data_IF_748658313457
#
_entry.id   IF_748658313457
#
_cell.length_a   1.000
_cell.length_b   1.000
_cell.length_c   1.000
_cell.angle_alpha   90.00
_cell.angle_beta   90.00
_cell.angle_gamma   90.00
#
_symmetry.space_group_name_H-M   'P 1'
#
loop_
_entity.id
_entity.type
_entity.pdbx_description
1 polymer ?
#
# COMPACT_ATOMS: atom_id res chain seq x y z
N UNK A 1 2.59 16.08 -28.67
CA UNK A 1 3.38 14.86 -29.31
C UNK A 1 4.28 14.37 -28.14
N UNK A 2 5.45 15.34 -27.91
CA UNK A 2 6.34 14.75 -26.65
C UNK A 2 5.16 14.07 -25.28
N UNK A 3 4.19 14.39 -24.96
CA UNK A 3 3.93 13.41 -24.40
C UNK A 3 3.04 12.21 -24.70
N UNK A 4 2.90 11.94 -25.74
CA UNK A 4 2.56 10.89 -26.38
C UNK A 4 3.65 9.65 -26.43
N UNK A 5 5.31 10.44 -26.75
CA UNK A 5 6.41 10.12 -26.17
C UNK A 5 6.40 9.32 -25.21
N UNK A 6 6.66 10.33 -24.07
CA UNK A 6 6.49 10.33 -22.46
C UNK A 6 5.98 8.88 -21.93
N UNK A 7 4.85 8.39 -22.35
CA UNK A 7 3.74 6.99 -22.44
C UNK A 7 4.19 6.45 -23.28
N UNK A 8 5.31 6.33 -24.49
CA UNK A 8 4.90 5.15 -25.08
C UNK A 8 4.17 4.65 -26.38
N UNK A 9 3.31 6.08 -26.80
CA UNK A 9 2.20 5.81 -27.52
C UNK A 9 2.72 6.29 -28.73
N UNK A 10 2.23 5.55 -29.69
CA UNK A 10 2.14 6.23 -31.17
C UNK A 10 1.43 7.84 -31.51
N UNK A 11 2.51 8.56 -32.60
CA UNK A 11 2.30 10.02 -32.57
C UNK A 11 0.83 9.90 -33.43
N UNK A 12 0.54 9.07 -33.79
CA UNK A 12 -0.46 8.87 -34.67
C UNK A 12 -1.91 8.83 -33.57
N UNK A 13 -2.12 8.44 -32.45
CA UNK A 13 -2.80 8.45 -31.43
C UNK A 13 -3.27 9.64 -31.45
N UNK A 14 -2.36 10.75 -31.01
CA UNK A 14 -3.69 12.03 -31.02
C UNK A 14 -4.66 12.78 -31.99
N UNK A 15 -4.81 11.41 -33.00
CA UNK A 15 -6.47 11.79 -33.31
C UNK A 15 -7.24 10.61 -33.33
N UNK A 16 -7.19 9.61 -32.06
CA UNK A 16 -8.30 8.46 -31.58
C UNK A 16 -8.94 9.27 -30.88
N UNK A 17 -9.98 8.85 -30.98
CA UNK A 17 -11.11 8.90 -29.97
C UNK A 17 -10.63 7.77 -29.13
N UNK A 18 -11.42 8.41 -27.36
CA UNK A 18 -11.46 7.58 -26.77
C UNK A 18 -11.92 6.10 -26.38
N UNK A 19 -12.95 5.49 -27.27
CA UNK A 19 -13.45 4.76 -27.42
C UNK A 19 -12.46 3.23 -28.62
N UNK A 20 -11.47 4.32 -29.48
CA UNK A 20 -10.50 3.60 -29.96
C UNK A 20 -8.98 3.08 -29.44
N UNK A 21 -9.45 3.18 -27.97
CA UNK A 21 -8.04 2.91 -27.01
C UNK A 21 -8.59 1.66 -26.07
N UNK A 22 -7.37 0.98 -25.72
CA UNK A 22 -7.68 -0.72 -24.66
C UNK A 22 -7.15 0.07 -23.45
N UNK A 23 -7.98 -0.43 -22.33
CA UNK A 23 -7.67 0.30 -21.23
C UNK A 23 -6.04 0.57 -20.52
N UNK A 24 -5.47 -0.21 -20.83
CA UNK A 24 -4.14 0.23 -20.48
C UNK A 24 -3.09 1.86 -21.68
N UNK A 25 -3.82 1.61 -22.85
CA UNK A 25 -4.02 2.86 -23.57
C UNK A 25 -4.31 4.08 -23.02
N UNK A 26 -5.83 3.54 -22.38
CA UNK A 26 -6.20 5.03 -22.06
C UNK A 26 -5.57 5.53 -20.55
N UNK A 27 -4.54 4.75 -19.86
CA UNK A 27 -4.33 4.96 -18.51
C UNK A 27 -3.18 5.42 -19.01
N UNK A 28 -2.48 4.99 -20.06
CA UNK A 28 -1.27 6.10 -20.42
C UNK A 28 -1.44 7.05 -20.84
N UNK A 29 -2.83 7.56 -21.30
CA UNK A 29 -3.17 9.17 -21.74
C UNK A 29 -3.46 9.50 -20.37
N UNK A 30 -4.14 8.99 -19.37
CA UNK A 30 -4.02 9.37 -17.83
C UNK A 30 -2.95 10.19 -17.28
N UNK A 31 -2.01 8.83 -17.28
CA UNK A 31 -0.81 9.64 -16.97
C UNK A 31 -0.11 10.15 -17.71
N UNK A 32 0.19 10.59 -18.87
CA UNK A 32 0.72 11.63 -20.22
C UNK A 32 0.27 12.57 -19.42
N UNK A 33 -1.24 13.13 -19.18
CA UNK A 33 -2.00 14.14 -18.39
C UNK A 33 -1.76 14.59 -17.37
N UNK A 34 -1.33 13.65 -16.45
CA UNK A 34 -0.88 13.98 -15.17
C UNK A 34 0.14 14.88 -15.06
N UNK A 35 1.56 14.18 -16.06
CA UNK A 35 2.27 14.83 -15.89
C UNK A 35 2.80 16.24 -16.96
N UNK A 36 1.94 16.68 -17.69
CA UNK A 36 1.40 17.35 -18.58
C UNK A 36 2.06 19.06 -18.57
N UNK A 37 1.68 19.44 -16.56
CA UNK A 37 1.95 20.42 -16.68
C UNK A 37 3.17 20.98 -15.57
N UNK A 38 4.41 19.53 -16.12
CA UNK A 38 5.46 19.90 -14.93
C UNK A 38 5.54 19.54 -13.97
N UNK A 39 4.47 18.79 -13.25
CA UNK A 39 3.88 18.54 -11.51
C UNK A 39 5.02 18.22 -11.07
N UNK A 40 5.40 18.87 -9.69
CA UNK A 40 6.43 18.43 -8.90
C UNK A 40 6.03 16.93 -7.91
N UNK A 41 4.62 17.42 -7.80
CA UNK A 41 3.80 15.90 -7.14
C UNK A 41 2.73 15.34 -7.88
N UNK A 42 2.24 14.07 -8.24
CA UNK A 42 1.55 13.51 -8.80
C UNK A 42 0.68 12.31 -7.92
N UNK A 43 -0.23 12.57 -7.52
CA UNK A 43 -1.07 11.53 -6.97
C UNK A 43 -1.94 10.60 -8.19
N UNK A 44 -1.36 9.37 -7.93
CA UNK A 44 -2.39 8.55 -8.72
C UNK A 44 -2.74 7.14 -7.46
N UNK A 45 -4.01 7.78 -7.55
CA UNK A 45 -5.41 6.71 -7.24
C UNK A 45 -6.04 5.67 -8.11
N UNK A 46 -5.71 4.37 -7.11
CA UNK A 46 -5.78 3.17 -8.32
C UNK A 46 -5.56 3.07 -9.64
N UNK A 47 -4.13 3.61 -9.87
CA UNK A 47 -4.01 3.67 -11.52
C UNK A 47 -4.10 2.53 -12.01
N UNK A 48 -4.15 1.34 -11.49
CA UNK A 48 -3.86 -0.01 -12.27
C UNK A 48 -5.02 -1.05 -11.76
N UNK A 49 -5.40 -0.75 -11.07
CA UNK A 49 -7.02 -1.61 -10.33
C UNK A 49 -7.52 -2.21 -11.20
N UNK A 50 -8.00 -1.31 -12.63
CA UNK A 50 -9.11 -2.15 -13.73
C UNK A 50 -8.06 -3.04 -14.59
N UNK A 51 -6.88 -3.16 -14.66
CA UNK A 51 -5.98 -3.19 -15.52
C UNK A 51 -5.82 -5.35 -15.31
N UNK A 52 -5.74 -5.59 -16.74
CA UNK A 52 -4.83 -7.20 -16.62
C UNK A 52 -3.56 -7.46 -15.98
N UNK A 53 -3.45 -8.34 -15.69
CA UNK A 53 -1.87 -8.20 -14.32
C UNK A 53 -0.43 -7.97 -15.40
N UNK A 54 -0.57 -8.57 -16.84
CA UNK A 54 0.28 -7.99 -17.41
C UNK A 54 0.39 -6.38 -18.19
N UNK A 55 -0.90 -5.96 -18.57
CA UNK A 55 -0.81 -4.84 -18.42
C UNK A 55 -0.84 -3.46 -17.17
N UNK A 56 -0.56 -4.28 -15.92
CA UNK A 56 -0.70 -3.40 -14.64
C UNK A 56 0.97 -3.31 -14.45
N UNK A 57 1.96 -4.38 -14.94
CA UNK A 57 3.21 -4.52 -14.93
C UNK A 57 4.23 -3.23 -15.96
N UNK A 58 3.49 -3.21 -17.03
CA UNK A 58 3.90 -2.33 -18.35
C UNK A 58 3.43 -1.25 -17.78
N UNK A 59 2.51 -0.61 -17.14
CA UNK A 59 2.06 0.50 -16.85
C UNK A 59 2.77 1.24 -15.34
N UNK A 60 2.80 -0.02 -14.45
CA UNK A 60 3.72 0.37 -13.11
C UNK A 60 5.30 0.55 -13.31
N UNK A 61 5.89 0.30 -14.68
CA UNK A 61 7.19 0.33 -14.85
C UNK A 61 7.41 1.77 -15.32
N UNK A 62 6.32 2.01 -16.27
CA UNK A 62 6.48 3.30 -16.89
C UNK A 62 6.24 4.14 -15.93
N UNK A 63 5.57 4.29 -14.93
CA UNK A 63 5.28 5.61 -14.28
C UNK A 63 6.74 5.75 -13.48
N UNK A 64 7.08 4.42 -12.92
CA UNK A 64 8.73 4.59 -12.34
C UNK A 64 9.70 5.17 -13.35
N UNK A 65 9.72 4.69 -14.69
CA UNK A 65 10.78 5.55 -15.79
C UNK A 65 10.04 6.71 -15.64
N UNK A 66 8.79 7.52 -15.88
CA UNK A 66 8.68 9.03 -15.93
C UNK A 66 9.11 9.69 -14.58
N UNK A 67 8.63 8.93 -13.39
CA UNK A 67 8.94 9.56 -11.71
C UNK A 67 10.15 9.76 -12.08
N UNK A 68 10.97 8.99 -12.09
CA UNK A 68 12.65 8.99 -12.31
C UNK A 68 13.11 10.11 -13.20
N UNK A 69 12.67 10.31 -14.31
CA UNK A 69 13.20 11.26 -15.77
C UNK A 69 12.41 12.12 -15.42
N UNK A 70 11.63 12.97 -14.88
CA UNK A 70 10.65 14.36 -14.58
C UNK A 70 11.46 14.53 -12.85
N UNK A 71 11.99 13.34 -12.01
CA UNK A 71 12.24 14.00 -10.87
C UNK A 71 11.16 13.75 -9.74
N UNK A 72 9.48 13.38 -10.40
CA UNK A 72 8.42 13.75 -9.75
C UNK A 72 8.36 13.03 -8.75
N UNK A 73 8.00 13.86 -7.34
CA UNK A 73 6.90 13.07 -6.15
C UNK A 73 6.09 11.84 -6.55
N UNK A 74 5.62 11.06 -6.33
CA UNK A 74 4.95 10.32 -6.83
C UNK A 74 3.80 9.52 -5.39
N UNK A 75 2.85 10.01 -5.21
CA UNK A 75 2.07 9.54 -4.24
C UNK A 75 1.13 8.04 -4.54
N UNK A 76 1.57 7.15 -4.60
CA UNK A 76 0.19 6.31 -5.54
C UNK A 76 -0.59 5.33 -4.57
N UNK A 77 -1.46 5.16 -4.41
CA UNK A 77 -2.63 4.44 -3.39
C UNK A 77 -2.97 3.43 -4.13
N UNK A 78 -3.03 2.21 -3.38
CA UNK A 78 -3.28 0.65 -3.94
C UNK A 78 -3.37 -0.11 -2.81
N UNK A 79 -4.70 -0.49 -3.06
CA UNK A 79 -4.94 -2.08 -2.12
C UNK A 79 -4.05 -3.47 -2.54
N UNK A 80 -3.32 -3.49 -3.82
CA UNK A 80 -2.42 -4.10 -4.27
C UNK A 80 -0.67 -4.30 -3.31
N UNK A 81 -0.94 -4.75 -2.74
CA UNK A 81 0.34 -4.72 -1.28
C UNK A 81 2.01 -4.77 -2.21
N UNK A 82 1.89 -5.95 -3.65
CA UNK A 82 2.74 -6.32 -4.29
C UNK A 82 3.39 -5.38 -5.24
N UNK A 83 2.92 -4.34 -5.68
CA UNK A 83 2.78 -3.11 -6.44
C UNK A 83 3.42 -2.31 -5.26
N UNK A 84 3.19 -2.07 -4.06
CA UNK A 84 3.03 -1.09 -3.20
C UNK A 84 5.04 -1.69 -3.10
N UNK A 85 5.02 -2.42 -2.78
CA UNK A 85 6.49 -3.29 -2.24
C UNK A 85 7.11 -3.14 -3.49
N UNK A 86 6.89 -2.96 -4.75
CA UNK A 86 7.73 -2.80 -5.68
C UNK A 86 8.27 -1.79 -5.97
N UNK A 87 6.91 -0.47 -6.64
CA UNK A 87 7.60 0.64 -6.37
C UNK A 87 8.31 1.90 -5.22
N UNK A 88 7.05 1.64 -4.07
CA UNK A 88 7.67 2.49 -3.30
C UNK A 88 8.55 2.66 -2.32
N UNK A 89 9.16 3.99 -2.13
CA UNK A 89 10.48 3.75 -0.79
C UNK A 89 9.80 4.19 0.02
N UNK A 90 8.69 4.57 0.67
CA UNK A 90 8.23 4.53 1.84
C UNK A 90 6.51 4.19 1.88
N UNK A 91 5.97 3.59 2.91
CA UNK A 91 4.72 3.35 2.38
C UNK A 91 4.29 3.45 3.61
N UNK A 92 2.92 4.08 3.51
CA UNK A 92 1.65 4.50 4.88
C UNK A 92 0.65 3.65 4.34
N UNK A 93 0.03 2.93 5.45
CA UNK A 93 -0.65 1.97 6.12
C UNK A 93 -1.86 2.76 6.52
N UNK A 94 -3.15 2.86 6.20
CA UNK A 94 -4.25 3.55 6.62
C UNK A 94 -5.19 2.11 6.81
N UNK A 95 -6.00 2.64 8.06
CA UNK A 95 -7.24 1.83 8.55
C UNK A 95 -8.59 2.85 8.53
N UNK A 96 -9.56 2.71 8.40
CA UNK A 96 -10.72 3.85 8.66
C UNK A 96 -10.32 5.51 8.50
N UNK A 97 -9.40 5.83 7.45
CA UNK A 97 -8.94 7.02 7.52
C UNK A 97 -8.13 7.33 8.35
N UNK A 98 -7.35 6.55 9.09
CA UNK A 98 -6.36 6.55 10.27
C UNK A 98 -5.24 6.48 9.17
N UNK A 99 -3.88 6.82 9.84
CA UNK A 99 -2.33 6.03 9.38
C UNK A 99 -2.36 5.25 10.44
N UNK A 100 -2.40 4.08 10.92
CA UNK A 100 -2.11 3.03 11.61
C UNK A 100 -0.22 3.03 11.36
N UNK A 101 0.62 2.59 10.57
CA UNK A 101 1.56 2.90 10.59
C UNK A 101 2.72 3.25 9.25
N UNK A 102 3.37 3.99 9.51
CA UNK A 102 4.15 4.41 8.41
C UNK A 102 5.72 3.94 8.62
N UNK A 103 6.55 3.92 7.16
CA UNK A 103 7.59 3.03 7.19
C UNK A 103 8.56 3.21 6.13
N UNK A 104 9.86 2.89 5.19
CA UNK A 104 10.14 2.27 4.48
C UNK A 104 9.20 1.33 4.27
N UNK A 105 9.39 0.99 2.79
CA UNK A 105 8.86 0.20 2.23
C UNK A 105 9.51 -1.38 3.02
N UNK A 106 10.51 -1.50 3.61
CA UNK A 106 11.48 -2.87 4.14
C UNK A 106 11.02 -2.39 5.89
N UNK A 107 10.84 -1.75 6.23
CA UNK A 107 9.86 -1.61 7.31
C UNK A 107 8.71 -2.78 7.69
N UNK A 108 7.74 -1.31 6.98
CA UNK A 108 6.03 -1.82 6.68
C UNK A 108 6.23 -3.50 6.20
N UNK A 109 7.17 -4.17 5.52
CA UNK A 109 7.04 -5.65 4.80
C UNK A 109 7.80 -6.74 6.25
N UNK A 110 8.14 -6.04 6.83
CA UNK A 110 8.93 -6.80 7.56
C UNK A 110 8.63 -6.27 9.27
N UNK A 111 8.78 -7.19 10.40
CA UNK A 111 8.62 -7.17 11.64
C UNK A 111 9.32 -6.25 12.65
N UNK A 112 9.36 -5.28 13.07
CA UNK A 112 7.37 -5.58 14.28
C UNK A 112 6.66 -4.57 13.04
N UNK A 113 5.45 -5.30 13.46
CA UNK A 113 4.37 -4.45 12.24
C UNK A 113 2.98 -3.84 13.53
N UNK A 114 2.48 -3.05 12.63
CA UNK A 114 1.04 -2.59 13.35
C UNK A 114 0.04 -4.04 13.10
N UNK A 115 -1.31 -4.10 13.95
CA UNK A 115 -1.49 -5.87 13.85
C UNK A 115 -2.58 -5.79 12.23
N UNK A 116 -2.95 -5.13 12.02
CA UNK A 116 -3.85 -4.97 10.60
C UNK A 116 -2.80 -4.75 9.34
N UNK A 117 -1.21 -4.15 9.26
CA UNK A 117 -0.46 -4.53 8.68
C UNK A 117 -0.08 -5.83 8.71
N UNK A 118 0.11 -6.54 9.82
CA UNK A 118 0.90 -8.11 9.61
C UNK A 118 -1.11 -8.72 9.01
N UNK A 119 -1.93 -8.63 8.95
CA UNK A 119 -3.03 -9.31 8.57
C UNK A 119 -3.10 -8.64 7.14
N UNK A 120 -2.56 -7.91 6.82
CA UNK A 120 -2.91 -7.62 4.87
C UNK A 120 -1.81 -8.37 4.54
N UNK A 121 -0.69 -8.34 5.11
CA UNK A 121 0.31 -9.06 4.73
C UNK A 121 0.49 -10.58 4.47
N UNK A 122 -0.38 -10.99 5.56
CA UNK A 122 -1.20 -12.55 5.66
C UNK A 122 -1.93 -12.69 4.31
N UNK A 123 -2.52 -11.92 3.99
CA UNK A 123 -3.53 -11.83 2.73
C UNK A 123 -3.23 -12.04 1.44
N UNK A 124 -1.85 -11.35 1.11
CA UNK A 124 -0.96 -11.66 -0.26
C UNK A 124 -0.81 -13.10 -0.60
N UNK A 125 -1.42 -13.33 -1.89
CA UNK A 125 -1.25 -14.38 -2.55
C UNK A 125 0.65 -14.84 -2.82
N UNK A 126 1.01 -15.86 -2.37
CA UNK A 126 2.27 -16.20 -2.67
C UNK A 126 2.43 -17.22 -3.54
N UNK A 127 3.14 -17.22 -4.69
CA UNK A 127 2.86 -18.18 -5.90
C UNK A 127 4.41 -19.65 -5.34
N UNK A 128 5.37 -18.94 -4.49
CA UNK A 128 6.32 -19.89 -4.09
C UNK A 128 5.89 -21.35 -2.75
N UNK A 129 6.11 -22.37 -3.31
CA UNK A 129 5.97 -23.18 -2.58
C UNK A 129 6.59 -23.70 -1.36
N UNK A 130 8.16 -23.08 -1.59
CA UNK A 130 9.32 -23.16 -0.31
C UNK A 130 9.43 -22.00 0.25
N UNK A 131 7.93 -21.26 0.54
CA UNK A 131 7.92 -20.08 1.75
C UNK A 131 6.44 -20.94 2.51
N UNK A 132 7.02 -20.58 4.07
CA UNK A 132 5.79 -20.64 4.77
C UNK A 132 5.15 -19.14 4.94
N UNK A 133 3.88 -19.09 5.45
CA UNK A 133 3.41 -18.46 4.99
C UNK A 133 2.07 -18.09 6.58
N UNK A 134 2.21 -17.83 7.76
CA UNK A 134 0.65 -17.22 8.51
C UNK A 134 0.07 -17.04 7.80
N UNK A 135 -0.94 -17.76 7.99
CA UNK A 135 -2.82 -17.41 7.89
C UNK A 135 -3.41 -16.66 8.62
N UNK A 136 -3.66 -14.98 8.42
CA UNK A 136 -4.46 -14.29 9.68
C UNK A 136 -5.86 -14.41 9.13
N UNK A 137 -6.68 -14.76 9.51
CA UNK A 137 -8.31 -14.14 9.24
C UNK A 137 -8.97 -13.48 10.75
N UNK A 138 -8.79 -12.07 9.78
CA UNK A 138 -9.85 -11.20 10.24
C UNK A 138 -11.01 -11.76 10.27
N UNK A 139 -11.54 -11.48 11.94
CA UNK A 139 -12.82 -11.91 11.97
C UNK A 139 -14.06 -10.84 12.26
N UNK A 140 -15.23 -10.94 11.95
CA UNK A 140 -16.04 -9.64 12.12
C UNK A 140 -16.21 -8.78 10.82
N UNK A 141 -17.41 -8.00 10.77
CA UNK A 141 -17.53 -6.75 9.70
C UNK A 141 -16.02 -5.45 9.73
N UNK A 142 -16.11 -4.92 8.80
CA UNK A 142 -15.63 -3.86 8.89
C UNK A 142 -16.22 -2.68 9.33
N UNK A 143 -15.84 -2.10 10.34
CA UNK A 143 -16.66 -0.71 11.02
C UNK A 143 -16.97 0.37 10.02
N UNK A 144 -18.22 0.96 9.78
CA UNK A 144 -18.39 2.26 9.81
C UNK A 144 -17.44 3.24 9.56
N UNK A 145 -16.55 3.89 8.68
CA UNK A 145 -16.32 4.70 8.67
C UNK A 145 -17.10 6.24 8.97
N UNK A 146 -17.96 6.40 9.23
CA UNK A 146 -18.91 7.38 9.56
C UNK A 146 -19.06 7.10 11.11
N UNK A 147 -18.73 6.35 11.58
CA UNK A 147 -19.48 5.68 12.99
C UNK A 147 -17.88 4.81 13.68
N UNK A 148 -16.98 5.38 13.46
CA UNK A 148 -15.83 4.33 13.39
C UNK A 148 -16.27 4.20 14.99
N UNK A 149 -15.36 2.63 16.17
CA UNK A 149 -15.37 2.52 17.21
C UNK A 149 -14.93 3.49 18.05
N UNK A 150 -15.28 3.41 19.36
CA UNK A 150 -14.43 4.40 20.35
C UNK A 150 -12.53 4.16 20.28
N UNK A 151 -11.68 4.90 21.20
CA UNK A 151 -10.51 3.95 20.73
C UNK A 151 -9.84 3.96 19.74
N UNK A 152 -9.20 2.77 19.63
CA UNK A 152 -8.20 1.69 18.36
C UNK A 152 -9.57 1.87 17.32
N UNK A 153 -9.24 2.40 16.48
CA UNK A 153 -10.30 2.14 15.16
C UNK A 153 -10.00 0.49 14.86
N UNK A 154 -8.81 -0.13 15.04
CA UNK A 154 -8.93 -1.65 14.47
C UNK A 154 -9.12 -2.01 16.07
N UNK A 155 -9.46 -2.25 16.91
CA UNK A 155 -10.17 -2.87 18.21
C UNK A 155 -10.44 -4.01 17.64
N UNK A 156 -11.74 -4.06 17.02
CA UNK A 156 -13.05 -4.83 17.15
C UNK A 156 -12.42 -6.36 16.64
N UNK A 157 -11.49 -5.74 15.56
CA UNK A 157 -10.79 -7.06 14.47
C UNK A 157 -9.41 -7.22 14.86
N UNK A 158 -8.78 -6.80 15.98
CA UNK A 158 -7.32 -6.82 15.98
C UNK A 158 -7.69 -8.45 17.22
N UNK A 159 -6.40 -9.53 16.38
CA UNK A 159 -6.34 -10.74 16.82
C UNK A 159 -5.03 -10.40 18.39
N UNK A 160 -4.63 -9.08 18.85
CA UNK A 160 -3.58 -8.75 19.61
C UNK A 160 -4.06 -8.10 20.82
N UNK A 161 -5.38 -7.43 20.73
CA UNK A 161 -6.45 -6.77 21.61
C UNK A 161 -6.19 -7.36 23.08
N UNK A 162 -6.16 -8.90 23.22
CA UNK A 162 -6.05 -9.36 24.56
C UNK A 162 -4.57 -9.06 25.59
N UNK A 163 -3.65 -8.02 24.47
CA UNK A 163 -2.75 -8.13 25.03
C UNK A 163 -2.31 -7.00 25.29
N UNK A 164 -3.08 -6.32 25.67
CA UNK A 164 -3.22 -4.68 25.68
C UNK A 164 -4.11 -4.54 26.80
N UNK A 165 -3.40 -4.44 28.15
CA UNK A 165 -4.23 -3.96 29.57
C UNK A 165 -5.71 -2.72 29.16
N UNK A 166 -6.42 -2.68 31.09
CA UNK A 166 -7.43 -1.83 30.98
C UNK A 166 -8.32 -0.78 29.79
N UNK A 167 -8.16 -2.12 29.10
CA UNK A 167 -9.08 -1.83 28.17
C UNK A 167 -8.91 -1.04 26.79
N UNK A 168 -7.53 -0.47 26.44
CA UNK A 168 -6.97 0.81 26.54
C UNK A 168 -7.15 1.17 24.76
N UNK A 169 -7.17 -0.25 24.18
CA UNK A 169 -7.89 -0.57 23.08
C UNK A 169 -8.99 0.13 22.95
N UNK A 170 -10.29 -0.26 23.97
CA UNK A 170 -11.71 0.51 23.58
C UNK A 170 -12.14 1.86 24.04
N UNK A 171 -11.03 2.31 24.51
CA UNK A 171 -11.30 3.29 25.68
C UNK A 171 -10.00 4.42 24.89
N UNK A 172 -9.23 4.44 24.48
CA UNK A 172 -8.15 5.82 24.18
C UNK A 172 -7.52 5.47 22.83
N UNK A 173 -7.40 6.56 21.94
CA UNK A 173 -6.81 6.44 20.57
C UNK A 173 -5.30 6.19 21.26
N UNK A 174 -4.81 5.28 20.22
CA UNK A 174 -3.16 4.90 20.26
C UNK A 174 -2.35 6.08 20.00
N UNK A 175 -1.25 6.11 20.92
CA UNK A 175 -0.35 6.85 20.44
C UNK A 175 0.98 6.78 19.69
N UNK A 176 0.90 7.88 18.80
CA UNK A 176 2.05 7.05 17.61
C UNK A 176 3.35 6.64 18.42
N UNK A 177 3.92 5.28 18.14
CA UNK A 177 5.31 4.88 18.54
C UNK A 177 6.08 5.00 17.23
N UNK A 178 7.42 5.74 17.68
CA UNK A 178 8.11 6.09 17.33
C UNK A 178 9.27 4.88 17.05
N UNK A 179 9.33 3.83 16.32
CA UNK A 179 10.55 2.69 16.63
C UNK A 179 12.11 3.57 16.03
N UNK A 180 12.71 2.76 15.76
CA UNK A 180 14.29 3.30 15.18
C UNK A 180 14.19 3.55 13.39
N UNK A 181 14.89 3.99 12.95
CA UNK A 181 14.96 4.97 11.81
C UNK A 181 13.91 5.44 11.15
N UNK A 182 12.93 6.11 12.04
CA UNK A 182 11.37 6.81 11.88
C UNK A 182 10.83 6.02 10.83
N UNK A 183 10.53 4.57 11.79
CA UNK A 183 8.98 3.61 11.57
C UNK A 183 8.37 4.17 12.84
N UNK A 184 7.15 3.99 12.44
CA UNK A 184 5.62 4.81 13.06
C UNK A 184 4.96 3.48 13.17
N UNK A 185 4.26 3.20 14.39
CA UNK A 185 3.15 2.50 14.65
C UNK A 185 2.27 3.05 15.69
N UNK A 186 1.17 2.99 14.40
CA UNK A 186 -0.20 3.78 15.85
C UNK A 186 -0.51 2.75 16.84
N UNK A 187 -0.33 2.06 17.98
CA UNK A 187 -0.95 0.85 18.59
C UNK A 187 -0.30 0.86 20.11
N UNK A 188 -1.25 0.53 20.83
CA UNK A 188 -1.43 -0.01 22.52
C UNK A 188 -0.67 -0.53 22.80
N UNK A 189 0.19 -1.82 21.67
CA UNK A 189 0.88 -3.14 22.11
C UNK A 189 2.39 -2.14 22.40
N UNK A 190 3.10 -2.67 23.88
CA UNK A 190 4.16 -2.15 24.06
C UNK A 190 5.50 -3.04 22.70
N UNK A 191 6.98 -2.15 22.75
CA UNK A 191 7.66 -2.17 22.01
C UNK A 191 8.18 -3.84 22.07
N UNK A 192 7.89 -4.37 23.20
CA UNK A 192 8.55 -5.85 23.36
C UNK A 192 7.75 -6.51 22.94
N UNK A 193 6.50 -7.10 22.88
CA UNK A 193 5.21 -7.28 22.11
C UNK A 193 5.60 -7.04 20.94
N UNK A 194 5.52 -6.02 20.58
CA UNK A 194 6.29 -5.66 18.70
C UNK A 194 6.99 -6.01 17.78
N UNK A 195 8.01 -6.27 19.10
CA UNK A 195 9.44 -7.29 18.48
C UNK A 195 9.67 -8.46 18.84
N UNK A 196 8.43 -8.90 19.09
CA UNK A 196 8.48 -10.32 19.23
C UNK A 196 7.24 -11.07 18.00
N UNK A 197 6.77 -10.06 17.20
CA UNK A 197 6.32 -10.03 15.83
C UNK A 197 7.18 -11.17 14.99
N UNK A 198 6.78 -11.86 14.96
CA UNK A 198 7.33 -13.39 13.49
C UNK A 198 7.01 -12.63 12.51
N UNK A 199 7.90 -12.85 11.05
CA UNK A 199 7.64 -12.18 9.90
C UNK A 199 6.44 -13.50 9.26
N UNK A 200 5.41 -12.65 8.71
CA UNK A 200 4.09 -12.98 8.19
C UNK A 200 5.10 -14.35 7.04
N UNK A 201 6.20 -14.29 6.21
CA UNK A 201 6.82 -14.64 4.98
C UNK A 201 8.10 -15.25 6.06
N UNK A 202 7.67 -16.68 5.60
CA UNK A 202 9.62 -17.16 5.92
C UNK A 202 9.73 -18.05 4.97
N UNK A 203 11.13 -17.95 4.91
CA UNK A 203 11.21 -18.61 4.10
C UNK A 203 11.99 -19.99 4.77
N UNK A 204 11.51 -21.20 4.23
CA UNK A 204 11.99 -22.38 4.49
C UNK A 204 13.59 -23.04 4.39
N UNK A 205 13.77 -22.83 5.47
CA UNK A 205 15.41 -23.53 5.59
C UNK A 205 15.45 -24.85 5.19
N UNK A 206 16.47 -24.97 3.91
CA UNK A 206 16.64 -26.47 3.30
C UNK A 206 17.47 -27.24 4.40
#
# INVERSE_FOLDING_TARGET
>A
LELLDLVKLPRAFSKRMPRQLSGGQKQRVGIARAFAGGARIVVADEPVSALDVSVQAAVTDLLMEIQRNEKTTLLFISHDLSIVRYLSDRVMVMYLGHVVELGTTEQVFSPPYHPYTQALLSAVPIADTSVEKQSIVLEGDIPSAMDPPSGCPFQSRCQWKEHVADDLCETEIPKNQILDNDHHIKCHLSDAILERMEPVIKLVAE
#
